data_IF_429656787832
#
_entry.id   IF_429656787832
#
_cell.length_a   1.000
_cell.length_b   1.000
_cell.length_c   1.000
_cell.angle_alpha   90.00
_cell.angle_beta   90.00
_cell.angle_gamma   90.00
#
_symmetry.space_group_name_H-M   'P 1'
#
loop_
_entity.id
_entity.type
_entity.pdbx_description
1 polymer ?
#
# COMPACT_ATOMS: atom_id res chain seq x y z
N UNK A 1 5.76 -12.95 -16.18
CA UNK A 1 4.72 -12.13 -15.56
C UNK A 1 4.84 -10.91 -16.41
N UNK A 2 4.05 -10.32 -16.89
CA UNK A 2 3.79 -9.29 -17.54
C UNK A 2 2.84 -8.16 -16.87
N UNK A 3 3.21 -7.46 -16.19
CA UNK A 3 2.06 -6.40 -15.96
C UNK A 3 2.37 -4.85 -16.45
N UNK A 4 1.21 -4.66 -16.80
CA UNK A 4 1.59 -3.20 -17.49
C UNK A 4 1.04 -2.21 -16.38
N UNK A 5 2.07 -1.58 -16.17
CA UNK A 5 2.24 -0.44 -15.38
C UNK A 5 2.19 1.10 -16.48
N UNK A 6 1.37 2.16 -15.91
CA UNK A 6 1.49 2.97 -16.50
C UNK A 6 1.98 3.73 -16.18
N UNK A 7 3.29 4.21 -17.47
CA UNK A 7 4.48 5.01 -17.08
C UNK A 7 3.93 6.45 -17.86
N UNK A 8 4.19 7.41 -17.35
CA UNK A 8 4.29 8.75 -17.27
C UNK A 8 3.08 9.26 -16.29
N UNK A 9 2.56 10.62 -16.68
CA UNK A 9 2.26 11.46 -16.01
C UNK A 9 0.52 10.96 -15.26
N UNK A 10 -0.30 11.08 -14.61
CA UNK A 10 -1.74 10.73 -14.39
C UNK A 10 -2.05 11.10 -13.24
N UNK A 11 -2.96 12.04 -13.50
CA UNK A 11 -4.17 12.51 -12.33
C UNK A 11 -5.55 12.49 -12.95
N UNK A 12 -6.04 12.43 -11.56
CA UNK A 12 -7.86 12.61 -11.90
C UNK A 12 -8.01 13.43 -10.50
N UNK A 13 -9.40 14.20 -10.83
CA UNK A 13 -9.58 15.10 -9.77
C UNK A 13 -11.28 14.73 -9.92
N UNK A 14 -12.19 14.25 -8.46
CA UNK A 14 -13.45 14.24 -8.60
C UNK A 14 -13.86 15.30 -7.94
N UNK A 15 -14.89 15.23 -7.95
CA UNK A 15 -16.22 16.34 -6.92
C UNK A 15 -17.57 16.11 -7.15
N UNK A 16 -18.28 15.63 -6.09
CA UNK A 16 -19.61 15.19 -6.05
C UNK A 16 -20.35 15.69 -5.27
N UNK A 17 -21.37 17.11 -5.80
CA UNK A 17 -21.96 17.35 -4.51
C UNK A 17 -23.53 16.65 -4.35
N UNK A 18 -23.63 16.60 -2.96
CA UNK A 18 -25.05 16.25 -2.18
C UNK A 18 -25.96 17.29 -1.36
N UNK A 19 -26.93 17.08 -1.66
CA UNK A 19 -27.62 18.10 -0.99
C UNK A 19 -28.96 17.31 -0.91
N UNK A 20 -30.02 18.40 0.24
CA UNK A 20 -31.13 17.25 0.06
C UNK A 20 -31.70 17.22 -1.50
N UNK A 21 -32.10 18.14 -2.43
CA UNK A 21 -32.37 17.68 -3.42
C UNK A 21 -32.17 17.12 -4.01
N UNK A 22 -30.48 16.28 -4.09
CA UNK A 22 -30.09 14.73 -4.59
C UNK A 22 -30.22 13.37 -3.34
N UNK A 23 -31.14 13.54 -2.43
CA UNK A 23 -31.71 12.93 -1.27
C UNK A 23 -30.78 12.40 -0.31
N UNK A 24 -29.49 13.32 -0.27
CA UNK A 24 -28.56 13.83 0.58
C UNK A 24 -29.21 14.36 2.43
N UNK A 25 -29.18 13.71 3.20
CA UNK A 25 -29.51 14.40 4.53
C UNK A 25 -28.79 15.99 4.88
N UNK A 26 -27.56 15.92 4.37
CA UNK A 26 -26.70 17.00 4.45
C UNK A 26 -26.45 17.95 3.28
N UNK A 27 -26.21 19.06 3.03
CA UNK A 27 -25.42 19.36 1.94
C UNK A 27 -23.86 19.09 2.31
N UNK A 28 -23.15 18.53 1.17
CA UNK A 28 -21.47 18.07 1.02
C UNK A 28 -21.14 18.27 -0.30
N UNK A 29 -20.05 18.41 -0.27
CA UNK A 29 -19.37 18.41 -1.42
C UNK A 29 -18.13 17.35 -1.21
N UNK A 30 -17.81 15.84 -1.23
CA UNK A 30 -16.64 14.95 -1.83
C UNK A 30 -15.90 15.54 -2.20
N UNK A 31 -14.59 15.49 -2.00
CA UNK A 31 -13.97 15.93 -3.43
C UNK A 31 -12.53 14.67 -2.99
N UNK A 32 -12.30 14.21 -4.21
CA UNK A 32 -10.83 13.79 -4.39
C UNK A 32 -9.91 14.16 -5.99
N UNK A 33 -8.62 14.46 -5.35
CA UNK A 33 -7.60 14.34 -6.31
C UNK A 33 -6.63 12.84 -6.40
N UNK A 34 -6.26 12.33 -7.09
CA UNK A 34 -5.10 11.34 -7.02
C UNK A 34 -3.85 12.19 -8.46
N UNK A 35 -2.82 12.34 -8.61
CA UNK A 35 -1.68 12.21 -9.04
C UNK A 35 -0.66 10.92 -9.29
N UNK A 36 -0.47 10.11 -9.91
CA UNK A 36 0.39 9.23 -10.51
C UNK A 36 1.50 9.51 -11.31
N UNK A 37 2.96 8.82 -11.10
CA UNK A 37 3.78 9.19 -12.01
C UNK A 37 4.49 7.88 -12.09
N UNK A 38 5.02 7.45 -13.18
CA UNK A 38 6.05 6.37 -13.49
C UNK A 38 6.99 6.77 -14.39
N UNK A 39 8.24 5.82 -14.10
CA UNK A 39 9.94 5.90 -14.59
C UNK A 39 10.31 4.52 -14.70
N UNK A 40 10.48 4.48 -15.86
CA UNK A 40 11.62 3.07 -16.05
C UNK A 40 13.33 3.81 -16.59
N UNK A 41 14.21 3.59 -15.65
CA UNK A 41 15.62 3.59 -16.32
C UNK A 41 16.19 2.35 -15.99
N UNK A 42 17.00 2.01 -17.29
CA UNK A 42 17.51 0.66 -17.38
C UNK A 42 16.76 -0.82 -16.28
N UNK A 43 16.82 -1.69 -15.35
CA UNK A 43 15.86 -1.91 -15.15
C UNK A 43 15.69 -1.72 -13.57
N UNK A 44 15.50 -0.57 -13.16
CA UNK A 44 14.85 0.10 -12.33
C UNK A 44 13.24 0.68 -12.75
N UNK A 45 12.09 0.16 -11.97
CA UNK A 45 10.93 0.88 -12.37
C UNK A 45 10.95 1.75 -10.92
N UNK A 46 10.48 2.78 -11.24
CA UNK A 46 10.18 3.77 -10.28
C UNK A 46 8.63 4.77 -10.43
N UNK A 47 7.82 4.50 -9.18
CA UNK A 47 6.29 4.96 -9.04
C UNK A 47 6.45 5.81 -8.37
N UNK A 48 5.50 6.92 -8.14
CA UNK A 48 5.40 7.49 -7.44
C UNK A 48 3.46 8.02 -7.35
N UNK A 49 3.06 7.89 -6.43
CA UNK A 49 1.73 8.34 -5.94
C UNK A 49 1.52 9.44 -4.95
N UNK A 50 0.22 10.30 -4.62
CA UNK A 50 0.22 11.68 -4.19
C UNK A 50 -1.48 11.81 -4.19
N UNK A 51 -2.01 11.46 -3.17
CA UNK A 51 -3.43 11.25 -2.89
C UNK A 51 -4.12 12.53 -2.17
N UNK A 52 -5.33 13.25 -2.50
CA UNK A 52 -6.16 13.68 -1.57
C UNK A 52 -7.35 13.71 -1.61
N UNK A 53 -7.80 13.22 -0.14
CA UNK A 53 -9.50 13.47 -0.20
C UNK A 53 -9.95 14.00 1.48
N UNK A 54 -11.27 13.88 0.52
CA UNK A 54 -11.82 15.13 1.75
C UNK A 54 -13.50 15.42 1.61
N UNK A 55 -14.02 16.36 2.27
CA UNK A 55 -15.97 16.51 1.82
C UNK A 55 -15.33 18.30 2.45
N UNK A 56 -15.98 19.05 1.94
CA UNK A 56 -16.51 20.38 2.40
C UNK A 56 -17.91 20.69 2.79
N UNK A 57 -18.15 20.58 4.29
CA UNK A 57 -19.08 20.29 4.95
C UNK A 57 -19.32 21.88 5.80
N UNK A 58 -20.53 22.63 5.74
CA UNK A 58 -20.81 23.56 6.60
C UNK A 58 -19.36 24.88 6.69
N UNK A 59 -18.93 24.79 5.37
CA UNK A 59 -17.26 25.57 4.79
C UNK A 59 -16.51 25.15 5.56
N UNK A 60 -16.37 24.10 6.10
CA UNK A 60 -14.88 22.98 6.72
C UNK A 60 -14.63 22.38 6.47
N UNK A 61 -13.24 22.06 5.76
CA UNK A 61 -12.79 21.02 5.41
C UNK A 61 -13.16 19.63 7.20
N UNK A 62 -13.59 18.74 6.18
CA UNK A 62 -13.90 17.62 7.07
C UNK A 62 -13.39 16.03 6.39
N UNK A 63 -13.28 15.26 7.39
CA UNK A 63 -12.27 13.70 7.01
C UNK A 63 -11.19 13.73 5.73
N UNK A 64 -10.56 15.04 6.02
CA UNK A 64 -9.28 14.94 4.95
C UNK A 64 -8.17 14.06 5.29
N UNK A 65 -7.91 12.53 4.09
CA UNK A 65 -6.72 12.40 4.47
C UNK A 65 -5.47 12.97 2.78
N UNK A 66 -4.69 13.02 3.08
CA UNK A 66 -3.75 13.34 2.08
C UNK A 66 -2.39 12.05 2.53
N UNK A 67 -2.19 11.87 1.02
CA UNK A 67 -0.76 10.90 1.17
C UNK A 67 -0.02 10.92 -0.10
N UNK A 68 1.28 10.68 0.02
CA UNK A 68 2.26 10.16 -1.04
C UNK A 68 2.84 8.64 -0.79
N UNK A 69 3.00 7.79 -1.90
CA UNK A 69 4.18 6.88 -2.07
C UNK A 69 4.31 6.84 -3.05
N UNK A 70 5.73 6.34 -2.68
CA UNK A 70 6.92 5.99 -3.47
C UNK A 70 7.14 4.64 -3.82
N UNK A 71 7.35 4.08 -4.75
CA UNK A 71 8.25 2.35 -4.78
C UNK A 71 8.97 2.82 -6.16
N UNK A 72 10.57 1.66 -5.66
CA UNK A 72 11.22 1.57 -6.95
C UNK A 72 11.37 -0.25 -6.85
N UNK A 73 11.53 -0.81 -7.97
CA UNK A 73 11.60 -1.87 -8.07
C UNK A 73 12.54 -2.77 -9.37
N UNK A 74 13.58 -3.29 -8.75
CA UNK A 74 14.50 -3.89 -9.90
C UNK A 74 13.40 -5.20 -11.11
N UNK A 75 13.81 -4.55 -11.73
CA UNK A 75 13.28 -5.35 -12.60
C UNK A 75 14.22 -7.03 -12.73
N UNK A 76 13.30 -8.39 -12.96
CA UNK A 76 13.84 -8.91 -13.49
C UNK A 76 13.86 -10.29 -12.42
N UNK A 77 14.24 -11.36 -12.82
CA UNK A 77 14.30 -12.45 -11.89
C UNK A 77 15.00 -12.39 -10.36
N UNK A 78 15.65 -12.13 -10.23
CA UNK A 78 16.55 -11.26 -8.86
C UNK A 78 16.16 -9.77 -8.69
N UNK A 79 16.30 -9.28 -7.79
CA UNK A 79 15.92 -7.65 -7.41
C UNK A 79 15.64 -7.30 -6.29
N UNK A 80 15.54 -6.03 -5.77
CA UNK A 80 15.51 -5.64 -5.15
C UNK A 80 13.56 -4.53 -5.59
N UNK A 81 13.31 -4.28 -4.18
CA UNK A 81 11.79 -3.59 -4.42
C UNK A 81 11.97 -2.78 -2.82
N UNK A 82 11.72 -1.58 -2.93
CA UNK A 82 11.04 -0.33 -1.92
C UNK A 82 10.01 0.02 -1.89
N UNK A 83 9.11 0.70 -0.56
CA UNK A 83 7.97 1.20 -0.95
C UNK A 83 8.23 2.15 0.34
N UNK A 84 8.04 3.31 -0.01
CA UNK A 84 7.42 4.73 1.34
C UNK A 84 6.59 4.80 0.83
N UNK A 85 5.71 5.27 2.34
CA UNK A 85 3.97 5.39 2.21
C UNK A 85 4.08 6.24 3.71
N UNK A 86 3.62 7.49 2.91
CA UNK A 86 3.20 8.81 4.08
C UNK A 86 1.63 8.87 3.90
N UNK A 87 1.23 8.99 4.98
CA UNK A 87 -0.18 9.46 5.27
C UNK A 87 -1.09 10.25 6.30
N UNK A 88 -1.40 11.22 6.26
CA UNK A 88 -1.59 12.16 7.28
C UNK A 88 -3.17 12.78 6.75
N UNK A 89 -4.00 12.95 8.24
CA UNK A 89 -5.70 13.40 8.09
C UNK A 89 -5.72 14.19 9.06
N UNK A 90 -6.74 15.20 8.80
CA UNK A 90 -7.14 16.31 9.32
C UNK A 90 -9.06 15.82 9.15
N UNK A 91 -9.15 16.34 10.81
CA UNK A 91 -10.70 15.90 11.18
C UNK A 91 -11.34 14.69 10.54
N UNK A 92 -11.21 13.63 10.88
CA UNK A 92 -11.66 12.49 10.53
C UNK A 92 -12.77 12.16 11.42
N UNK A 93 -13.44 11.30 10.71
CA UNK A 93 -14.76 10.97 11.53
C UNK A 93 -14.38 10.28 12.51
N UNK A 94 -15.10 10.23 13.39
CA UNK A 94 -14.97 9.32 15.02
C UNK A 94 -14.99 7.60 14.28
N UNK A 95 -15.47 7.16 13.51
CA UNK A 95 -15.54 5.77 13.00
C UNK A 95 -14.45 5.53 12.01
N UNK A 96 -13.89 6.70 11.51
CA UNK A 96 -12.11 6.34 10.53
C UNK A 96 -11.20 6.83 11.01
N UNK A 97 -10.13 5.29 11.39
CA UNK A 97 -8.76 5.63 11.69
C UNK A 97 -7.55 5.38 10.46
N UNK A 98 -6.44 5.64 10.50
CA UNK A 98 -5.11 5.20 9.91
C UNK A 98 -4.57 4.06 10.72
N UNK A 99 -4.84 2.81 10.08
CA UNK A 99 -4.23 1.57 10.98
C UNK A 99 -3.26 1.57 10.60
N UNK A 100 -2.08 0.70 10.71
CA UNK A 100 -1.37 -0.06 9.96
C UNK A 100 -0.58 -1.31 10.66
N UNK A 101 -0.57 -2.80 10.24
CA UNK A 101 -0.40 -3.68 10.22
C UNK A 101 -0.10 -4.47 9.21
N UNK A 102 -0.30 -6.02 9.45
CA UNK A 102 0.51 -6.91 8.00
C UNK A 102 -0.61 -6.41 6.91
N UNK A 103 -1.41 -6.00 6.66
CA UNK A 103 -2.56 -5.93 6.10
C UNK A 103 -2.14 -4.68 4.51
N UNK A 104 -1.55 -3.74 5.54
CA UNK A 104 -0.63 -2.61 5.16
C UNK A 104 0.69 -2.57 4.68
N UNK A 105 1.50 -3.61 5.42
CA UNK A 105 2.42 -3.86 5.02
C UNK A 105 3.67 -3.98 5.74
N UNK A 106 2.86 -4.02 7.40
CA UNK A 106 3.86 -4.30 8.67
C UNK A 106 4.00 -5.68 8.72
N UNK A 107 4.71 -6.42 8.25
CA UNK A 107 4.32 -7.88 7.97
C UNK A 107 4.21 -8.86 9.07
N UNK A 108 5.05 -8.26 10.64
CA UNK A 108 5.36 -9.02 11.88
C UNK A 108 4.16 -9.08 12.18
N UNK A 109 3.09 -8.04 12.07
CA UNK A 109 1.84 -6.94 13.47
C UNK A 109 0.56 -7.87 12.83
N UNK A 110 -0.26 -8.20 13.48
CA UNK A 110 -1.46 -8.89 13.03
C UNK A 110 -2.18 -7.43 12.21
N UNK A 111 -3.30 -7.75 11.56
CA UNK A 111 -4.36 -6.49 10.61
C UNK A 111 -4.47 -5.43 11.95
N UNK A 112 -4.63 -4.26 11.16
CA UNK A 112 -4.91 -3.10 12.09
C UNK A 112 -4.45 -2.90 13.65
N UNK A 113 -3.26 -3.32 13.60
CA UNK A 113 -2.78 -3.59 14.77
C UNK A 113 -2.22 -2.26 15.70
N UNK A 114 -1.65 -1.22 14.70
CA UNK A 114 -1.56 0.27 15.22
C UNK A 114 -2.60 0.98 14.42
N UNK A 115 -3.34 1.66 15.17
CA UNK A 115 -4.25 2.93 14.58
C UNK A 115 -3.61 4.46 15.07
N UNK A 116 -4.08 5.00 14.40
CA UNK A 116 -4.04 6.83 14.61
C UNK A 116 -4.46 8.05 13.78
N UNK A 117 -4.44 8.90 13.47
CA UNK A 117 -4.62 10.13 12.26
C UNK A 117 -3.79 9.97 11.04
N UNK A 118 -2.33 9.66 11.53
CA UNK A 118 -1.13 9.53 10.20
C UNK A 118 -0.95 8.28 10.35
N UNK A 119 -0.13 8.21 9.72
CA UNK A 119 1.20 6.86 9.69
C UNK A 119 2.21 7.07 8.63
N UNK A 120 3.21 6.67 8.62
CA UNK A 120 4.55 6.04 7.90
C UNK A 120 4.76 4.33 7.68
N UNK A 121 5.34 4.03 6.67
CA UNK A 121 5.72 2.47 6.49
C UNK A 121 6.47 3.04 5.05
N UNK A 122 7.66 2.03 6.00
CA UNK A 122 8.84 1.88 4.77
C UNK A 122 8.81 0.34 4.54
N UNK A 123 9.00 -0.07 3.74
CA UNK A 123 9.25 -1.49 3.32
C UNK A 123 10.34 -1.99 2.29
N UNK A 124 11.54 -2.92 2.32
CA UNK A 124 12.50 -3.21 1.80
C UNK A 124 12.26 -4.81 1.64
N UNK A 125 12.56 -5.35 0.50
CA UNK A 125 12.48 -6.67 0.08
C UNK A 125 13.30 -6.93 -0.67
N UNK A 126 13.93 -7.67 -0.89
CA UNK A 126 15.22 -8.59 -1.80
C UNK A 126 13.88 -9.79 -2.40
N UNK A 127 14.39 -10.16 -3.41
CA UNK A 127 13.46 -11.36 -4.37
C UNK A 127 14.20 -12.09 -4.91
N UNK A 128 14.05 -13.46 -5.12
CA UNK A 128 14.47 -14.42 -6.36
C UNK A 128 13.50 -15.43 -6.76
N UNK A 129 13.58 -15.44 -7.87
CA UNK A 129 12.68 -16.23 -8.83
C UNK A 129 13.73 -17.61 -8.95
N UNK A 130 13.84 -18.51 -8.27
CA UNK A 130 14.16 -20.07 -8.23
C UNK A 130 14.27 -20.31 -9.50
N UNK A 131 13.22 -20.82 -9.88
CA UNK A 131 12.98 -21.93 -10.85
C UNK A 131 11.59 -21.34 -11.79
N UNK A 132 11.59 -21.23 -12.96
CA UNK A 132 10.39 -20.58 -13.82
C UNK A 132 9.90 -21.95 -14.32
N UNK A 133 8.28 -21.76 -14.75
CA UNK A 133 7.57 -23.22 -15.20
C UNK A 133 7.94 -24.41 -15.13
N UNK A 134 7.93 -24.61 -13.27
CA UNK A 134 8.04 -26.42 -12.52
C UNK A 134 6.86 -26.84 -13.49
N UNK A 135 7.42 -27.82 -14.18
CA UNK A 135 6.18 -28.70 -14.86
C UNK A 135 4.99 -27.66 -16.17
N UNK A 136 5.35 -26.81 -16.56
CA UNK A 136 4.88 -25.84 -16.73
C UNK A 136 3.41 -25.07 -16.28
N UNK A 137 3.58 -25.32 -14.81
CA UNK A 137 2.34 -24.90 -14.28
C UNK A 137 2.69 -23.58 -13.33
N UNK A 138 3.85 -23.60 -12.81
CA UNK A 138 3.80 -22.91 -11.97
C UNK A 138 5.24 -22.38 -11.63
N UNK A 139 5.55 -20.96 -11.27
CA UNK A 139 7.01 -20.47 -10.87
C UNK A 139 7.03 -20.32 -9.67
N UNK A 140 8.47 -20.41 -8.69
CA UNK A 140 8.31 -20.16 -7.32
C UNK A 140 9.87 -19.16 -7.03
N UNK A 141 9.97 -18.67 -5.94
CA UNK A 141 10.76 -17.86 -6.06
C UNK A 141 10.88 -17.91 -4.05
N UNK A 142 11.96 -17.27 -3.82
CA UNK A 142 11.80 -16.71 -2.46
C UNK A 142 12.12 -15.34 -2.08
N UNK A 143 11.67 -14.60 -0.96
CA UNK A 143 12.12 -13.40 -0.67
C UNK A 143 12.82 -13.13 1.00
N UNK A 144 13.39 -11.88 1.06
CA UNK A 144 13.96 -11.48 2.22
C UNK A 144 13.05 -10.23 1.88
N UNK A 145 12.81 -9.96 3.57
CA UNK A 145 12.31 -8.71 4.03
C UNK A 145 12.41 -7.98 5.08
N UNK A 146 12.56 -6.66 5.41
CA UNK A 146 12.52 -5.98 6.34
C UNK A 146 11.58 -4.86 6.18
N UNK A 147 10.64 -4.23 7.24
CA UNK A 147 9.41 -3.58 7.35
C UNK A 147 9.87 -2.34 8.39
N UNK A 148 9.36 -1.21 8.49
CA UNK A 148 9.56 -0.09 9.62
C UNK A 148 8.29 0.81 9.30
N UNK A 149 7.78 1.08 10.25
CA UNK A 149 6.31 1.67 10.62
C UNK A 149 6.15 2.11 12.20
N UNK A 150 5.24 3.72 11.79
CA UNK A 150 4.88 4.25 12.90
C UNK A 150 3.35 5.13 12.34
N UNK A 151 2.52 4.83 13.51
CA UNK A 151 1.23 6.01 13.78
C UNK A 151 1.28 6.85 14.32
N UNK A 152 0.54 8.04 13.99
CA UNK A 152 0.58 9.11 15.22
C UNK A 152 -0.53 9.64 14.93
N UNK A 153 -0.89 10.21 16.04
CA UNK A 153 -1.75 11.37 16.08
C UNK A 153 -2.00 12.71 15.67
N UNK A 154 -2.53 13.53 14.41
CA UNK A 154 -1.82 14.58 13.31
C UNK A 154 -1.78 15.82 14.52
N UNK A 155 -1.96 15.90 15.71
CA UNK A 155 -2.21 17.12 16.62
C UNK A 155 -0.99 17.07 17.51
N UNK A 156 -0.19 15.55 17.88
CA UNK A 156 0.57 16.05 18.25
C UNK A 156 2.21 15.39 17.07
N UNK A 157 1.84 15.08 16.07
CA UNK A 157 3.24 14.60 15.00
C UNK A 157 3.75 13.31 15.19
N UNK A 158 4.40 13.01 14.83
CA UNK A 158 4.93 12.39 14.89
C UNK A 158 6.24 11.57 15.66
N UNK A 159 6.65 10.64 16.13
CA UNK A 159 7.23 10.09 17.19
C UNK A 159 7.92 9.15 17.14
N UNK A 160 9.39 9.39 17.13
CA UNK A 160 10.16 7.89 16.71
C UNK A 160 9.95 6.91 17.95
N UNK A 161 10.15 7.04 18.84
CA UNK A 161 9.86 6.09 19.70
C UNK A 161 8.69 5.33 19.64
N UNK A 162 7.46 5.56 19.00
CA UNK A 162 6.59 4.93 18.36
C UNK A 162 6.85 3.73 17.27
N UNK A 163 8.06 3.80 16.24
CA UNK A 163 8.55 3.22 15.12
C UNK A 163 8.45 1.47 15.62
N UNK A 164 8.14 0.90 15.00
CA UNK A 164 7.75 -0.17 15.06
C UNK A 164 8.48 -1.33 13.84
N UNK A 165 9.49 -2.56 14.33
CA UNK A 165 9.90 -2.97 13.23
C UNK A 165 9.62 -4.06 13.19
N UNK A 166 9.68 -4.89 11.76
CA UNK A 166 9.76 -6.36 11.35
C UNK A 166 10.70 -6.68 10.45
N UNK A 167 10.98 -8.04 10.52
CA UNK A 167 11.74 -8.64 9.72
C UNK A 167 11.63 -10.00 8.98
N UNK A 168 11.44 -10.94 8.03
CA UNK A 168 11.22 -11.78 7.88
C UNK A 168 11.92 -12.58 6.14
N UNK A 169 10.72 -13.81 6.10
CA UNK A 169 11.50 -14.45 4.59
C UNK A 169 10.32 -14.95 4.23
N UNK A 170 9.77 -14.99 2.70
CA UNK A 170 8.61 -15.39 2.07
C UNK A 170 8.70 -16.75 1.14
N UNK A 171 8.10 -17.35 0.73
CA UNK A 171 8.09 -18.13 -0.52
C UNK A 171 7.11 -17.31 -1.26
N UNK A 172 7.36 -17.07 -2.63
CA UNK A 172 6.84 -17.01 -4.01
C UNK A 172 6.38 -17.90 -5.04
N UNK A 173 4.80 -18.08 -5.44
CA UNK A 173 4.06 -19.08 -6.21
C UNK A 173 3.54 -18.17 -7.50
N UNK A 174 4.20 -18.05 -8.66
CA UNK A 174 3.91 -17.69 -10.02
C UNK A 174 2.71 -18.68 -10.21
N UNK A 175 1.46 -18.13 -10.43
CA UNK A 175 0.50 -19.59 -11.47
C UNK A 175 -0.05 -19.03 -12.75
N UNK A 176 1.06 -18.65 -13.69
CA UNK A 176 0.64 -18.03 -14.88
C UNK A 176 -0.58 -18.48 -15.68
N UNK A 177 -0.77 -19.78 -15.52
CA UNK A 177 -1.97 -20.51 -16.47
C UNK A 177 -3.64 -20.41 -15.93
N UNK A 178 -3.63 -19.73 -14.53
CA UNK A 178 -4.54 -19.36 -14.07
C UNK A 178 -5.68 -17.95 -15.07
N UNK A 179 -5.34 -17.70 -16.34
CA UNK A 179 -5.73 -16.72 -16.85
C UNK A 179 -5.43 -14.91 -16.08
N UNK A 180 -4.86 -14.92 -15.48
CA UNK A 180 -4.25 -13.60 -14.38
C UNK A 180 -3.19 -14.20 -13.65
N UNK A 181 -2.18 -13.29 -13.52
CA UNK A 181 -1.20 -13.22 -12.90
C UNK A 181 -1.45 -13.15 -10.89
N UNK A 182 -1.87 -14.49 -10.82
CA UNK A 182 -2.15 -15.32 -9.50
C UNK A 182 -0.59 -15.12 -8.39
N UNK A 183 -0.07 -14.12 -7.84
CA UNK A 183 1.33 -14.36 -6.92
C UNK A 183 0.23 -14.79 -5.79
N UNK A 184 0.88 -15.78 -5.31
CA UNK A 184 0.46 -16.23 -3.76
C UNK A 184 1.81 -16.13 -3.41
N UNK A 185 1.71 -15.70 -2.12
CA UNK A 185 2.88 -15.53 -1.20
C UNK A 185 2.57 -15.90 0.19
N UNK A 186 3.64 -16.52 0.64
CA UNK A 186 3.16 -17.26 2.23
C UNK A 186 5.02 -16.48 2.77
N UNK A 187 4.90 -15.59 4.19
CA UNK A 187 5.40 -15.31 4.62
C UNK A 187 5.43 -15.21 5.87
N UNK A 188 6.99 -15.33 6.70
CA UNK A 188 7.30 -15.79 7.98
C UNK A 188 7.78 -14.15 8.25
N UNK A 189 7.49 -13.71 9.51
CA UNK A 189 8.09 -12.41 9.73
C UNK A 189 7.72 -12.54 11.45
N UNK A 190 8.74 -11.83 11.81
CA UNK A 190 9.36 -11.63 13.20
C UNK A 190 8.78 -10.14 13.58
N UNK A 191 8.31 -9.51 14.78
CA UNK A 191 8.20 -8.44 14.85
C UNK A 191 9.54 -8.16 15.95
N UNK A 192 9.85 -6.66 16.12
CA UNK A 192 10.62 -6.33 16.85
C UNK A 192 10.40 -6.48 18.67
N UNK A 193 9.32 -6.39 18.98
CA UNK A 193 8.99 -6.53 20.55
C UNK A 193 9.22 -8.51 20.65
N UNK A 194 9.16 -8.79 19.46
CA UNK A 194 9.71 -10.68 20.47
C UNK A 194 8.27 -11.48 20.51
N UNK A 195 7.14 -11.03 20.36
CA UNK A 195 5.91 -11.22 20.56
C UNK A 195 5.54 -12.80 19.75
N UNK A 196 6.61 -13.18 18.80
CA UNK A 196 6.13 -14.51 18.31
C UNK A 196 6.78 -14.23 16.61
N UNK A 197 6.25 -15.38 16.10
CA UNK A 197 6.44 -15.30 14.41
C UNK A 197 4.60 -15.33 13.84
N UNK A 198 5.15 -14.17 13.04
CA UNK A 198 3.53 -14.26 12.43
C UNK A 198 3.97 -14.85 10.79
N UNK A 199 3.17 -15.69 10.58
CA UNK A 199 2.36 -16.34 9.23
C UNK A 199 1.40 -15.55 8.64
N UNK A 200 1.67 -15.16 7.46
CA UNK A 200 0.67 -14.45 7.01
C UNK A 200 1.13 -15.45 5.45
N UNK A 201 -0.46 -15.31 4.47
CA UNK A 201 -0.93 -15.33 3.19
C UNK A 201 -1.57 -14.62 2.22
N UNK A 202 -1.14 -14.34 1.35
CA UNK A 202 -1.24 -12.96 0.53
C UNK A 202 -1.49 -13.59 -0.72
N UNK A 203 -2.10 -13.13 -1.80
CA UNK A 203 -2.54 -13.05 -3.54
C UNK A 203 -2.19 -11.82 -4.15
N UNK A 204 -1.30 -10.72 -3.31
CA UNK A 204 -1.14 -9.65 -3.76
C UNK A 204 0.84 -9.43 -3.36
N UNK A 205 1.24 -8.60 -4.32
CA UNK A 205 2.59 -8.17 -3.55
C UNK A 205 2.39 -7.03 -2.90
N UNK A 206 3.25 -6.60 -2.37
CA UNK A 206 2.99 -5.16 -1.22
C UNK A 206 3.41 -4.06 -1.99
N UNK A 207 4.36 -4.64 -2.66
CA UNK A 207 3.76 -3.44 -4.15
C UNK A 207 3.58 -3.39 -5.32
N UNK A 208 1.95 -3.54 -4.78
CA UNK A 208 0.76 -3.29 -5.36
C UNK A 208 0.13 -2.17 -5.53
N UNK A 209 0.72 -1.72 -7.02
CA UNK A 209 0.51 -0.18 -7.08
C UNK A 209 -1.28 0.00 -6.90
N UNK A 210 -1.60 0.80 -6.95
CA UNK A 210 -3.09 0.51 -6.30
C UNK A 210 -4.04 0.84 -8.33
N UNK A 211 -2.84 0.70 -9.24
CA UNK A 211 -3.51 0.97 -10.67
C UNK A 211 -3.35 -0.50 -11.46
N UNK A 212 -3.53 -1.57 -11.25
CA UNK A 212 -3.53 -2.91 -11.63
C UNK A 212 -5.22 -3.09 -11.10
N UNK A 213 -6.20 -2.62 -11.72
CA UNK A 213 -7.65 -2.77 -12.16
C UNK A 213 -8.37 -2.68 -10.43
N UNK A 214 -9.06 -1.69 -10.32
CA UNK A 214 -9.92 -1.35 -10.12
C UNK A 214 -10.75 -0.80 -11.30
N UNK A 215 -11.48 -1.36 -11.57
CA UNK A 215 -12.81 -1.06 -12.34
C UNK A 215 -13.53 -0.43 -11.04
N UNK A 216 -13.79 0.84 -10.77
CA UNK A 216 -14.97 1.14 -10.30
C UNK A 216 -16.14 1.11 -11.23
N UNK A 217 -17.07 -0.05 -11.14
CA UNK A 217 -18.14 0.22 -11.61
C UNK A 217 -19.01 1.33 -10.57
#
# INVERSE_FOLDING_TARGET
VQEDVALGPNYSLTAVASTSATGGDRARLPISGRFHTGRQRGSWLMLGDAWLSGRIEKQSGENVVAGIQIAAAQLGTRGWQGRLLIEDSHRLDLDRQLTLGADIGLRGWNPDYFDGTGRALINLQWRSLLKEEVFGLFSFGVLLFGDAGMTWESRVGPDTDGVRFDAGIGLLFDLPRLGRTTLLRIDLAMPDDGSGLTLSLSTSSIFWLPWGRRKIF
#
